data_IF_774972999316
#
_entry.id   IF_774972999316
#
_cell.length_a   1.000
_cell.length_b   1.000
_cell.length_c   1.000
_cell.angle_alpha   90.00
_cell.angle_beta   90.00
_cell.angle_gamma   90.00
#
_symmetry.space_group_name_H-M   'P 1'
#
loop_
_entity.id
_entity.type
_entity.pdbx_description
1 polymer ?
#
# COMPACT_ATOMS: atom_id res chain seq x y z
N UNK A 1 39.29 2.25 -14.76
CA UNK A 1 38.44 1.98 -14.01
C UNK A 1 37.89 0.30 -13.35
N UNK A 2 38.26 0.79 -11.93
CA UNK A 2 39.04 -0.42 -10.69
C UNK A 2 37.66 -0.63 -9.81
N UNK A 3 36.86 -2.10 -10.51
CA UNK A 3 35.65 -2.99 -10.18
C UNK A 3 35.65 -3.86 -8.84
N UNK A 4 36.83 -3.65 -8.35
CA UNK A 4 37.41 -5.34 -7.48
C UNK A 4 37.08 -4.42 -6.33
N UNK A 5 36.56 -3.46 -5.29
CA UNK A 5 36.55 -3.12 -3.58
C UNK A 5 35.54 -2.60 -3.39
N UNK A 6 34.31 -3.25 -3.99
CA UNK A 6 33.13 -2.99 -3.01
C UNK A 6 33.02 -4.09 -1.95
N UNK A 7 33.67 -4.38 -1.09
CA UNK A 7 33.35 -5.19 -0.11
C UNK A 7 32.52 -4.49 0.61
N UNK A 8 31.16 -4.49 0.83
CA UNK A 8 29.79 -4.06 1.16
C UNK A 8 30.32 -4.95 2.33
N UNK A 9 30.66 -4.27 3.52
CA UNK A 9 30.94 -4.78 5.05
C UNK A 9 29.53 -4.71 5.37
N UNK A 10 29.22 -5.82 5.72
CA UNK A 10 27.92 -6.03 6.18
C UNK A 10 28.03 -5.44 7.95
N UNK A 11 28.13 -4.60 8.10
CA UNK A 11 28.19 -4.38 9.52
C UNK A 11 26.65 -4.53 10.44
N UNK A 12 26.61 -5.08 11.61
CA UNK A 12 25.80 -4.96 12.57
C UNK A 12 25.17 -3.60 12.75
N UNK A 13 23.79 -3.47 12.30
CA UNK A 13 23.23 -1.55 12.53
C UNK A 13 22.63 -2.06 13.90
N UNK A 14 23.02 -0.93 15.09
CA UNK A 14 22.26 -1.02 16.02
C UNK A 14 20.39 -0.13 15.87
N UNK A 15 19.87 -0.50 16.54
CA UNK A 15 17.60 -0.11 16.17
C UNK A 15 17.89 1.36 16.20
N UNK A 16 18.88 2.01 16.81
CA UNK A 16 18.87 3.67 16.51
C UNK A 16 19.25 4.07 15.31
N UNK A 17 20.70 3.45 14.87
CA UNK A 17 20.75 3.91 13.33
C UNK A 17 19.67 3.65 12.52
N UNK A 18 18.87 2.35 12.68
CA UNK A 18 18.02 1.95 11.98
C UNK A 18 17.28 3.22 11.55
N UNK A 19 16.87 3.29 12.86
CA UNK A 19 15.60 4.27 13.06
C UNK A 19 15.73 5.84 12.70
N UNK A 20 17.29 6.34 12.84
CA UNK A 20 17.47 7.26 12.36
C UNK A 20 17.85 7.20 10.71
N UNK A 21 17.83 6.26 10.16
CA UNK A 21 18.32 6.07 8.66
C UNK A 21 16.22 5.99 8.13
N UNK A 22 15.35 5.33 9.09
CA UNK A 22 14.08 5.30 8.19
C UNK A 22 13.86 6.65 8.36
N UNK A 23 14.16 7.33 9.32
CA UNK A 23 13.46 8.65 9.61
C UNK A 23 14.31 9.56 8.39
N UNK A 24 15.73 9.51 7.68
CA UNK A 24 15.79 10.01 6.27
C UNK A 24 15.55 10.02 5.45
N UNK A 25 15.05 8.50 5.41
CA UNK A 25 14.47 7.97 3.94
C UNK A 25 12.70 8.53 3.86
N UNK A 26 11.77 8.53 4.96
CA UNK A 26 11.07 9.14 5.29
C UNK A 26 10.59 11.10 5.26
N UNK A 27 11.96 11.10 5.23
CA UNK A 27 11.75 12.96 5.37
C UNK A 27 12.28 13.70 3.89
N UNK A 28 13.20 12.44 3.28
CA UNK A 28 13.07 12.17 1.38
C UNK A 28 12.34 12.24 0.97
N UNK A 29 11.57 11.20 1.01
CA UNK A 29 10.61 10.97 0.23
C UNK A 29 9.06 11.13 0.32
N UNK A 30 9.10 12.24 1.92
CA UNK A 30 7.70 12.58 2.25
C UNK A 30 6.57 12.71 0.87
N UNK A 31 7.17 13.38 0.33
CA UNK A 31 6.04 13.72 -0.88
C UNK A 31 5.95 12.90 -2.00
N UNK A 32 6.70 12.06 -2.11
CA UNK A 32 6.14 10.44 -3.22
C UNK A 32 5.52 9.77 -2.48
N UNK A 33 5.62 9.63 -0.98
CA UNK A 33 5.21 8.73 -0.05
C UNK A 33 3.22 9.12 -0.11
N UNK A 34 3.22 10.41 0.08
CA UNK A 34 1.76 10.75 0.24
C UNK A 34 1.39 10.47 -1.24
N UNK A 35 1.77 11.17 -2.52
CA UNK A 35 1.17 11.19 -3.31
C UNK A 35 0.97 9.55 -3.60
N UNK A 36 1.92 8.27 -3.46
CA UNK A 36 1.53 6.71 -3.26
C UNK A 36 0.54 6.71 -2.40
N UNK A 37 0.11 7.31 -1.65
CA UNK A 37 -0.84 6.68 -0.54
C UNK A 37 -2.48 7.86 -1.30
N UNK A 38 -2.22 8.70 -1.56
CA UNK A 38 -3.73 10.20 -1.47
C UNK A 38 -4.31 9.45 -2.77
N UNK A 39 -2.87 9.57 -3.99
CA UNK A 39 -3.98 9.05 -5.38
C UNK A 39 -4.50 7.52 -5.64
N UNK A 40 -3.79 6.44 -4.75
CA UNK A 40 -4.70 5.36 -5.00
C UNK A 40 -5.99 5.16 -3.78
N UNK A 41 -5.65 6.46 -2.92
CA UNK A 41 -7.05 6.25 -1.71
C UNK A 41 -8.24 6.87 -2.72
N UNK A 42 -7.97 8.18 -3.24
CA UNK A 42 -8.60 8.83 -3.55
C UNK A 42 -9.64 8.07 -4.68
N UNK A 43 -8.24 7.21 -5.88
CA UNK A 43 -9.33 6.74 -6.56
C UNK A 43 -10.07 5.54 -6.07
N UNK A 44 -10.09 4.77 -4.89
CA UNK A 44 -10.85 3.83 -4.03
C UNK A 44 -11.75 4.64 -3.74
N UNK A 45 -11.85 5.83 -3.19
CA UNK A 45 -12.83 6.32 -2.80
C UNK A 45 -14.16 6.93 -3.77
N UNK A 46 -13.69 6.92 -4.68
CA UNK A 46 -14.50 7.72 -5.86
C UNK A 46 -14.97 5.85 -6.86
N UNK A 47 -14.22 5.36 -6.49
CA UNK A 47 -14.69 3.52 -6.91
C UNK A 47 -15.82 3.54 -6.22
N UNK A 48 -15.76 3.88 -4.60
CA UNK A 48 -16.15 3.28 -3.67
C UNK A 48 -17.58 3.74 -4.19
N UNK A 49 -17.50 5.39 -3.80
CA UNK A 49 -18.56 5.76 -3.88
C UNK A 49 -19.58 5.64 -5.10
N UNK A 50 -19.23 5.38 -6.48
CA UNK A 50 -19.48 5.47 -7.73
C UNK A 50 -20.58 3.65 -7.41
N UNK A 51 -19.93 3.35 -6.71
CA UNK A 51 -20.61 1.55 -6.61
C UNK A 51 -21.26 1.14 -5.72
N UNK A 52 -21.52 2.34 -4.98
CA UNK A 52 -22.08 1.79 -3.72
C UNK A 52 -23.60 3.07 -3.46
N UNK A 53 -23.28 4.19 -4.24
CA UNK A 53 -24.00 5.61 -4.08
C UNK A 53 -25.60 4.91 -3.97
N UNK A 54 -26.10 4.28 -4.99
CA UNK A 54 -26.88 4.00 -5.50
C UNK A 54 -27.74 3.00 -4.60
N UNK A 55 -27.61 1.57 -3.97
CA UNK A 55 -27.49 0.70 -3.62
C UNK A 55 -27.06 0.95 -2.32
N UNK A 56 -26.65 1.27 -1.66
CA UNK A 56 -26.66 1.89 0.06
C UNK A 56 -27.54 3.04 0.37
N UNK A 57 -27.95 3.60 -0.16
CA UNK A 57 -28.93 5.05 -0.17
C UNK A 57 -30.44 3.74 -0.08
N UNK A 58 -31.16 3.30 -0.62
CA UNK A 58 -32.11 2.55 -0.88
C UNK A 58 -31.98 1.58 0.58
N UNK A 59 -31.07 0.72 0.45
CA UNK A 59 -30.82 -0.13 1.71
C UNK A 59 -31.15 0.64 3.11
N UNK A 60 -30.19 1.77 3.34
CA UNK A 60 -30.53 2.61 4.49
C UNK A 60 -31.25 2.66 5.07
N UNK A 61 -32.25 3.07 4.81
CA UNK A 61 -33.79 3.86 4.44
C UNK A 61 -34.45 2.77 5.54
N UNK A 62 -34.39 1.59 5.21
CA UNK A 62 -35.00 0.37 6.33
C UNK A 62 -34.94 0.24 7.15
N UNK A 63 -34.99 0.48 8.51
CA UNK A 63 -35.01 0.67 10.04
C UNK A 63 -34.64 -0.34 10.60
N UNK A 64 -34.03 -1.38 9.87
CA UNK A 64 -33.65 -3.30 10.42
C UNK A 64 -32.32 -3.49 9.91
N UNK A 65 -31.35 -2.29 10.02
CA UNK A 65 -29.91 -2.54 9.50
C UNK A 65 -29.48 -3.01 10.58
N UNK A 66 -29.04 -4.46 10.50
CA UNK A 66 -28.35 -5.03 11.82
C UNK A 66 -26.99 -4.38 11.69
N UNK A 67 -26.14 -4.04 13.19
CA UNK A 67 -25.08 -3.33 13.45
C UNK A 67 -24.12 -4.43 12.44
N UNK A 68 -24.38 -5.81 12.73
CA UNK A 68 -23.84 -6.63 11.86
C UNK A 68 -23.03 -6.34 10.05
N UNK A 69 -23.87 -6.42 9.77
CA UNK A 69 -24.19 -6.28 8.29
C UNK A 69 -23.00 -4.87 7.65
N UNK A 70 -23.37 -4.05 8.57
CA UNK A 70 -22.21 -2.86 8.81
C UNK A 70 -20.72 -2.79 8.61
N UNK A 71 -21.02 -3.65 10.34
CA UNK A 71 -19.80 -3.90 10.23
C UNK A 71 -18.78 -4.89 9.58
N UNK A 72 -19.50 -5.91 8.74
CA UNK A 72 -18.72 -6.84 7.81
C UNK A 72 -18.60 -6.22 6.66
N UNK A 73 -19.55 -5.05 5.34
CA UNK A 73 -19.12 -3.96 4.96
C UNK A 73 -17.73 -3.88 5.09
N UNK A 74 -17.69 -2.83 6.35
CA UNK A 74 -16.71 -2.19 6.58
C UNK A 74 -15.63 -3.11 6.15
N UNK A 75 -15.71 -4.04 7.23
CA UNK A 75 -14.11 -5.19 7.52
C UNK A 75 -13.72 -5.46 6.01
N UNK A 76 -14.95 -6.39 5.26
CA UNK A 76 -14.77 -6.44 3.30
C UNK A 76 -14.11 -5.55 2.81
N UNK A 77 -14.80 -4.22 3.04
CA UNK A 77 -14.12 -3.35 2.54
C UNK A 77 -12.69 -3.10 2.46
N UNK A 78 -12.38 -2.85 4.35
CA UNK A 78 -11.08 -2.31 4.51
C UNK A 78 -10.03 -3.06 4.25
N UNK A 79 -10.72 -4.73 4.43
CA UNK A 79 -9.50 -5.78 4.31
C UNK A 79 -9.22 -6.01 2.60
N UNK A 80 -9.88 -5.65 1.76
CA UNK A 80 -9.44 -5.29 0.37
C UNK A 80 -8.79 -4.77 -0.01
N UNK A 81 -9.47 -3.37 0.53
CA UNK A 81 -9.28 -1.86 -0.12
C UNK A 81 -7.68 -1.84 0.29
N UNK A 82 -7.39 -1.45 1.39
CA UNK A 82 -6.25 -1.36 2.64
C UNK A 82 -4.91 -2.01 1.63
N UNK A 83 -4.98 -3.27 1.67
CA UNK A 83 -3.81 -3.30 0.47
C UNK A 83 -3.20 -2.56 -0.35
N UNK A 84 -4.72 -2.53 -1.30
CA UNK A 84 -4.46 -2.16 -2.81
C UNK A 84 -4.11 -0.29 -2.58
N UNK A 85 -4.79 0.19 -1.83
CA UNK A 85 -4.34 1.45 -0.85
C UNK A 85 -2.75 1.66 -0.80
N UNK A 86 -2.25 0.60 0.28
CA UNK A 86 -0.99 0.90 0.81
C UNK A 86 0.10 0.45 -0.51
N UNK A 87 -0.19 -0.48 -1.55
CA UNK A 87 0.57 -1.39 -2.15
C UNK A 87 1.59 -0.15 -2.82
N UNK A 88 1.08 0.60 -3.47
CA UNK A 88 2.23 2.15 -4.03
C UNK A 88 3.26 2.84 -2.81
N UNK A 89 3.17 2.18 -1.40
CA UNK A 89 3.54 3.14 -0.49
C UNK A 89 4.89 1.86 -0.29
N UNK A 90 4.45 0.70 -0.11
CA UNK A 90 5.45 -0.40 0.04
C UNK A 90 6.34 -0.30 -1.07
N UNK A 91 6.10 -0.80 -2.64
CA UNK A 91 6.59 -0.38 -3.63
C UNK A 91 7.70 0.30 -3.89
N UNK A 92 7.56 1.93 -3.17
CA UNK A 92 8.38 2.86 -3.13
C UNK A 92 8.86 2.90 -1.88
N UNK A 93 8.69 2.34 -1.45
CA UNK A 93 9.68 2.21 -0.07
C UNK A 93 10.58 1.25 -0.27
N UNK A 94 10.27 0.15 -0.86
CA UNK A 94 11.31 -1.16 -1.40
C UNK A 94 12.12 -0.39 -2.22
N UNK A 95 11.65 0.23 -3.40
CA UNK A 95 12.86 0.94 -4.44
C UNK A 95 14.24 2.24 -3.36
N UNK A 96 13.08 3.05 -2.36
CA UNK A 96 14.19 3.83 -2.08
C UNK A 96 15.12 2.85 -1.30
N UNK A 97 14.71 1.82 -0.43
CA UNK A 97 15.79 1.12 0.85
C UNK A 97 16.78 0.56 -0.31
N UNK A 98 16.48 0.20 -1.79
CA UNK A 98 17.76 -0.38 -2.40
C UNK A 98 18.50 0.63 -3.75
N UNK A 99 17.73 1.85 -3.51
CA UNK A 99 18.49 2.94 -3.92
C UNK A 99 18.32 3.05 -5.22
N UNK A 100 17.23 2.47 -5.85
CA UNK A 100 16.87 2.66 -7.02
C UNK A 100 15.96 3.99 -7.47
N UNK A 101 15.68 4.24 -9.00
CA UNK A 101 15.41 5.34 -9.27
C UNK A 101 14.23 5.36 -9.00
N UNK A 102 13.40 6.30 -8.79
CA UNK A 102 11.83 6.46 -8.27
C UNK A 102 10.96 7.12 -9.47
N UNK A 103 10.99 6.27 -10.65
CA UNK A 103 10.19 7.07 -11.56
C UNK A 103 8.72 6.22 -11.82
N UNK A 104 7.61 7.26 -11.87
CA UNK A 104 6.05 6.47 -11.84
C UNK A 104 5.77 5.37 -12.58
N UNK A 105 6.68 5.16 -13.49
CA UNK A 105 6.18 4.02 -15.00
C UNK A 105 6.90 3.18 -14.19
N UNK A 106 7.69 2.76 -13.95
CA UNK A 106 8.30 1.87 -13.15
C UNK A 106 7.47 1.22 -12.02
N UNK A 107 7.63 2.29 -11.16
CA UNK A 107 6.18 1.94 -9.89
C UNK A 107 5.08 1.34 -10.51
N UNK A 108 4.59 1.65 -11.41
CA UNK A 108 3.26 0.76 -11.99
C UNK A 108 3.39 0.15 -12.87
N UNK A 109 4.54 -0.32 -13.22
CA UNK A 109 4.97 -1.59 -13.63
C UNK A 109 5.12 -2.84 -12.59
N UNK A 110 5.94 -2.79 -11.50
CA UNK A 110 6.59 -3.61 -10.89
C UNK A 110 4.96 -3.81 -10.02
N UNK A 111 4.15 -2.76 -9.40
CA UNK A 111 3.03 -2.55 -9.05
C UNK A 111 2.21 -3.99 -9.45
N UNK A 112 2.29 -3.73 -11.20
CA UNK A 112 1.49 -4.87 -11.95
C UNK A 112 2.20 -6.27 -11.80
N UNK A 113 3.59 -6.37 -11.70
CA UNK A 113 4.12 -7.37 -11.59
C UNK A 113 3.45 -8.06 -10.58
N UNK A 114 3.43 -7.35 -9.36
CA UNK A 114 3.60 -8.01 -7.86
C UNK A 114 1.96 -8.46 -7.35
N UNK A 115 1.16 -8.00 -8.35
CA UNK A 115 -0.42 -8.47 -8.64
C UNK A 115 -0.85 -9.60 -8.11
N UNK A 116 -0.19 -10.53 -8.82
CA UNK A 116 -0.33 -12.11 -8.77
C UNK A 116 -0.09 -12.34 -7.38
N UNK A 117 1.08 -11.92 -6.64
CA UNK A 117 1.76 -12.25 -5.42
C UNK A 117 0.17 -11.52 -4.33
N UNK A 118 -0.44 -10.01 -4.49
CA UNK A 118 -1.10 -9.90 -3.85
C UNK A 118 -2.49 -10.54 -3.69
N UNK A 119 -2.71 -10.73 -5.25
CA UNK A 119 -4.56 -11.55 -4.93
C UNK A 119 -3.86 -12.93 -4.28
N UNK A 120 -2.85 -13.69 -4.51
CA UNK A 120 -2.33 -14.94 -3.63
C UNK A 120 -2.43 -14.67 -2.22
N UNK A 121 -1.91 -13.75 -1.61
CA UNK A 121 -1.59 -13.27 -0.26
C UNK A 121 -3.12 -13.08 0.02
N UNK A 122 -4.21 -12.19 -0.23
CA UNK A 122 -5.38 -12.06 -0.21
C UNK A 122 -6.03 -13.23 0.19
N UNK A 123 -6.15 -14.35 -0.78
CA UNK A 123 -6.64 -15.26 -0.87
C UNK A 123 -6.51 -16.69 0.04
N UNK A 124 -5.32 -16.55 0.25
CA UNK A 124 -4.63 -17.48 0.81
C UNK A 124 -4.82 -16.75 2.25
N UNK A 125 -4.51 -15.80 2.63
CA UNK A 125 -4.75 -15.17 3.83
C UNK A 125 -5.60 -15.64 4.59
N UNK A 126 -7.00 -15.25 3.53
CA UNK A 126 -7.98 -15.74 3.99
C UNK A 126 -9.02 -17.37 3.87
N UNK A 127 -8.40 -17.27 3.20
CA UNK A 127 -8.45 -19.03 3.71
C UNK A 127 -8.11 -20.48 4.66
N UNK A 128 -7.16 -19.34 5.71
CA UNK A 128 -6.82 -19.76 6.75
C UNK A 128 -6.76 -19.31 7.87
#
# INVERSE_FOLDING_TARGET
>A
MNLDNQRIAIRERGIFEIMDLALHVLRAQVWELVFAMVLPATGMIFLSHYLLADTLADELETEDYMAAEYFYYLLVYTAIGTPIVTAPATVLLGRATFGETTSPLQLLRDLLRCSPQFILFQVLGRAA
#
